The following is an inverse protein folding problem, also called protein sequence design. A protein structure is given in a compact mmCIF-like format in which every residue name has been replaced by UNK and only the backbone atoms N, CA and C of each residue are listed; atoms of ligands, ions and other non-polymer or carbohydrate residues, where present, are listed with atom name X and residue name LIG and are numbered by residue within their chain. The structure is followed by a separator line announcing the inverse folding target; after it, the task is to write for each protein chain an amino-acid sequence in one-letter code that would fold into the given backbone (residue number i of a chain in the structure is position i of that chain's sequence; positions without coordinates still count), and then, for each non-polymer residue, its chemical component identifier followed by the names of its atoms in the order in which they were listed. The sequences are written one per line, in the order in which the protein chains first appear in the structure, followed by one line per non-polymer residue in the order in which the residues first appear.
data_IF_202444113744
#
_entry.id   IF_202444113744
#
_cell.length_a   1.000
_cell.length_b   1.000
_cell.length_c   1.000
_cell.angle_alpha   90.00
_cell.angle_beta   90.00
_cell.angle_gamma   90.00
#
_symmetry.space_group_name_H-M   'P 1'
#
loop_
_entity.id
_entity.type
_entity.pdbx_description
1 polymer ?
#
# COMPACT_ATOMS: atom_id res chain seq x y z
N UNK A 1 8.18 -4.41 -14.81
CA UNK A 1 7.79 -3.76 -16.27
C UNK A 1 6.70 -4.32 -16.64
N UNK A 2 5.39 -5.51 -16.09
CA UNK A 2 4.47 -5.20 -16.43
C UNK A 2 3.41 -4.48 -15.52
N UNK A 3 3.36 -4.15 -14.41
CA UNK A 3 2.58 -2.91 -13.61
C UNK A 3 2.98 -1.42 -14.25
N UNK A 4 4.11 -1.25 -14.89
CA UNK A 4 4.30 0.11 -15.18
C UNK A 4 3.90 0.06 -16.62
N UNK A 5 3.74 -1.04 -17.61
CA UNK A 5 3.02 -1.12 -19.18
C UNK A 5 1.33 -0.92 -18.81
N UNK A 6 1.27 -1.39 -17.87
CA UNK A 6 -0.21 -1.53 -17.28
C UNK A 6 -0.67 -0.30 -16.51
N UNK A 7 -0.13 0.65 -15.79
CA UNK A 7 -0.10 2.11 -15.71
C UNK A 7 -0.10 2.74 -16.44
N UNK A 8 1.14 2.93 -17.77
CA UNK A 8 0.95 3.56 -19.03
C UNK A 8 -0.22 3.01 -20.05
N UNK A 9 -0.75 2.13 -19.68
CA UNK A 9 -1.80 1.61 -20.86
C UNK A 9 -3.24 2.05 -20.37
N UNK A 10 -3.98 1.91 -19.00
CA UNK A 10 -5.02 2.70 -18.41
C UNK A 10 -4.36 4.25 -17.85
N UNK A 11 -3.69 4.70 -17.85
CA UNK A 11 -3.18 6.45 -17.78
C UNK A 11 -4.44 6.61 -18.60
N UNK A 12 -5.34 7.21 -18.18
CA UNK A 12 -6.54 8.09 -18.83
C UNK A 12 -6.75 9.46 -17.87
N UNK A 13 -5.86 10.47 -18.31
CA UNK A 13 -6.50 11.86 -18.28
C UNK A 13 -6.86 12.70 -18.88
N UNK A 14 -8.16 13.19 -18.20
CA UNK A 14 -9.43 14.36 -18.28
C UNK A 14 -8.90 15.39 -18.82
N UNK A 15 -8.08 16.06 -19.90
CA UNK A 15 -7.69 17.07 -19.67
C UNK A 15 -8.94 18.44 -20.11
N UNK A 16 -9.89 18.05 -19.97
CA UNK A 16 -11.28 19.17 -19.87
C UNK A 16 -11.52 19.03 -18.24
N UNK A 17 -11.38 18.01 -17.38
CA UNK A 17 -11.36 18.24 -16.06
C UNK A 17 -10.42 19.40 -15.41
N UNK A 18 -9.11 18.92 -16.15
CA UNK A 18 -8.11 19.51 -15.57
C UNK A 18 -8.38 21.12 -15.84
N UNK A 19 -8.53 21.10 -17.04
CA UNK A 19 -8.54 22.97 -17.20
C UNK A 19 -10.04 23.55 -16.75
N UNK A 20 -10.93 22.93 -16.25
CA UNK A 20 -11.45 23.22 -15.30
C UNK A 20 -11.15 23.30 -13.93
N UNK A 21 -10.55 22.75 -13.63
CA UNK A 21 -9.79 22.96 -12.35
C UNK A 21 -8.95 24.36 -12.46
N UNK A 22 -8.79 24.20 -13.19
CA UNK A 22 -7.33 25.65 -13.81
C UNK A 22 -7.84 26.89 -13.82
N UNK A 23 -9.38 26.58 -14.29
CA UNK A 23 -10.37 28.30 -14.53
C UNK A 23 -10.57 28.59 -12.76
N UNK A 24 -11.41 27.53 -11.84
CA UNK A 24 -11.74 27.74 -10.67
C UNK A 24 -11.41 28.14 -9.44
N UNK A 25 -9.87 27.41 -10.10
CA UNK A 25 -8.81 27.42 -8.11
C UNK A 25 -7.51 29.04 -9.10
N UNK A 26 -7.14 29.43 -7.77
CA UNK A 26 -6.34 30.50 -8.18
C UNK A 26 -4.63 29.67 -8.78
N UNK A 27 -4.13 30.42 -9.65
CA UNK A 27 -2.97 30.06 -9.78
C UNK A 27 -2.27 29.20 -8.87
N UNK A 28 -1.69 27.73 -8.98
CA UNK A 28 -0.60 27.23 -8.08
C UNK A 28 -1.89 26.60 -6.96
N UNK A 29 -2.89 27.27 -6.42
CA UNK A 29 -3.79 26.33 -5.54
C UNK A 29 -4.31 24.90 -6.00
N UNK A 30 -4.49 24.81 -7.17
CA UNK A 30 -5.24 23.64 -7.67
C UNK A 30 -3.99 22.08 -7.64
N UNK A 31 -2.35 22.78 -8.44
CA UNK A 31 -0.90 21.66 -7.63
C UNK A 31 -0.68 21.32 -6.53
N UNK A 32 -0.66 22.47 -5.49
CA UNK A 32 -0.88 22.12 -4.08
C UNK A 32 -2.03 21.48 -3.52
N UNK A 33 -3.16 21.79 -3.95
CA UNK A 33 -4.11 20.63 -3.65
C UNK A 33 -4.46 19.72 -3.99
N UNK A 34 -4.51 18.98 -5.20
CA UNK A 34 -4.86 18.25 -5.84
C UNK A 34 -4.74 16.55 -5.52
N UNK A 35 -3.63 16.54 -4.19
CA UNK A 35 -3.61 15.69 -3.70
C UNK A 35 -4.96 15.25 -2.95
N UNK A 36 -5.08 16.38 -2.14
CA UNK A 36 -6.54 16.94 -1.24
C UNK A 36 -7.98 16.27 -2.14
N UNK A 37 -8.05 16.96 -3.07
CA UNK A 37 -9.25 16.88 -4.18
C UNK A 37 -8.92 15.06 -4.81
N UNK A 38 -8.20 15.01 -4.91
CA UNK A 38 -8.03 13.40 -5.73
C UNK A 38 -9.10 12.38 -4.66
N UNK A 39 -9.57 11.19 -5.15
CA UNK A 39 -10.15 10.19 -4.38
C UNK A 39 -8.61 9.17 -3.80
N UNK A 40 -8.69 9.45 -2.46
CA UNK A 40 -7.60 8.94 -1.21
C UNK A 40 -7.41 7.54 -1.48
N UNK A 41 -8.84 6.96 -1.87
CA UNK A 41 -8.51 5.68 -2.09
C UNK A 41 -7.48 4.83 -2.83
N UNK A 42 -7.94 5.90 -4.30
CA UNK A 42 -6.97 5.57 -5.35
C UNK A 42 -5.45 5.89 -5.45
N UNK A 43 -5.72 7.33 -4.41
CA UNK A 43 -3.68 7.68 -4.59
C UNK A 43 -3.43 6.80 -3.67
N UNK A 44 -3.94 6.52 -2.35
CA UNK A 44 -3.25 5.68 -1.69
C UNK A 44 -2.88 3.96 -2.34
N UNK A 45 -3.55 3.55 -3.26
CA UNK A 45 -3.52 2.04 -3.48
C UNK A 45 -2.14 2.12 -4.58
N UNK A 46 -2.30 3.92 -5.56
CA UNK A 46 -1.20 4.06 -6.44
C UNK A 46 0.03 4.16 -5.77
N UNK A 47 0.18 4.96 -4.43
CA UNK A 47 1.34 4.99 -3.97
C UNK A 47 2.09 3.92 -3.60
N UNK A 48 1.16 2.80 -2.77
CA UNK A 48 1.55 1.61 -2.40
C UNK A 48 2.00 0.74 -3.55
N UNK A 49 1.53 1.12 -4.77
CA UNK A 49 1.96 0.33 -5.73
C UNK A 49 3.40 0.18 -6.42
N UNK A 50 3.46 2.22 -6.62
CA UNK A 50 5.04 2.24 -6.44
C UNK A 50 5.95 2.61 -5.62
N UNK A 51 5.56 2.42 -4.56
CA UNK A 51 6.25 1.58 -3.19
C UNK A 51 7.11 0.98 -3.57
N UNK A 52 6.22 -0.53 -3.85
CA UNK A 52 6.58 -1.87 -4.20
C UNK A 52 7.22 -1.87 -5.89
N UNK A 53 7.33 -0.91 -6.37
CA UNK A 53 8.11 -1.14 -7.68
C UNK A 53 9.10 -0.40 -7.11
N UNK A 54 9.78 0.67 -6.06
CA UNK A 54 10.61 1.13 -5.27
C UNK A 54 11.68 0.22 -5.13
N UNK A 55 12.89 0.23 -5.43
CA UNK A 55 13.94 -0.70 -4.74
C UNK A 55 13.91 0.04 -3.22
N UNK A 56 13.39 -0.56 -1.92
CA UNK A 56 13.85 0.42 -0.57
C UNK A 56 14.77 -0.68 0.45
N UNK A 57 14.84 -1.53 0.10
CA UNK A 57 15.61 -2.65 0.71
C UNK A 57 17.14 -3.18 0.36
N UNK A 58 18.29 -3.23 0.38
CA UNK A 58 19.33 -4.09 0.24
C UNK A 58 18.72 -5.70 -0.32
N UNK A 59 17.89 -6.59 0.43
CA UNK A 59 17.35 -7.57 -0.06
C UNK A 59 16.85 -7.54 -1.64
N UNK A 60 15.87 -6.53 -1.42
CA UNK A 60 14.95 -6.07 -2.66
C UNK A 60 16.18 -5.90 -4.03
N UNK A 61 17.35 -5.24 -3.48
CA UNK A 61 18.14 -5.34 -4.48
C UNK A 61 18.76 -5.92 -5.09
N UNK A 62 19.45 -7.12 -4.13
CA UNK A 62 19.97 -8.41 -4.58
C UNK A 62 19.05 -9.33 -5.11
N UNK A 63 18.12 -9.26 -4.88
CA UNK A 63 17.01 -10.56 -5.21
C UNK A 63 16.63 -10.39 -6.81
N UNK A 64 16.47 -8.84 -7.19
CA UNK A 64 15.91 -7.81 -8.54
C UNK A 64 17.08 -7.91 -9.22
N UNK A 65 18.33 -8.07 -9.12
CA UNK A 65 20.03 -8.07 -9.51
C UNK A 65 20.43 -9.48 -10.14
N UNK A 66 20.07 -10.43 -9.09
CA UNK A 66 20.20 -11.69 -9.15
C UNK A 66 19.18 -12.43 -9.78
N UNK A 67 18.02 -12.27 -9.87
CA UNK A 67 16.64 -13.37 -10.93
C UNK A 67 17.58 -11.88 -12.37
N UNK A 68 17.58 -10.81 -12.80
CA UNK A 68 17.72 -10.55 -14.06
C UNK A 68 19.25 -11.00 -14.55
N UNK A 69 20.41 -11.41 -13.45
CA UNK A 69 21.82 -11.90 -13.73
C UNK A 69 21.32 -13.15 -14.14
N UNK A 70 20.79 -13.88 -13.90
CA UNK A 70 20.26 -15.31 -14.02
C UNK A 70 19.68 -15.17 -15.38
N UNK A 71 18.41 -14.34 -15.50
CA UNK A 71 18.22 -14.19 -17.09
C UNK A 71 19.32 -14.20 -17.83
N UNK A 72 20.17 -13.10 -17.72
CA UNK A 72 20.80 -12.87 -19.03
C UNK A 72 22.05 -14.01 -19.29
N UNK A 73 22.29 -14.45 -18.44
CA UNK A 73 23.61 -15.74 -17.83
C UNK A 73 22.68 -17.23 -19.10
N UNK A 74 21.25 -17.12 -18.62
CA UNK A 74 20.37 -18.10 -19.11
C UNK A 74 20.36 -18.05 -20.91
N UNK A 75 20.13 -16.83 -21.33
CA UNK A 75 19.93 -16.09 -22.53
C UNK A 75 20.98 -16.57 -22.92
N UNK A 76 22.79 -16.15 -22.12
CA UNK A 76 23.62 -15.95 -23.15
C UNK A 76 23.83 -17.35 -23.35
N UNK A 77 23.79 -18.31 -22.34
CA UNK A 77 23.84 -20.23 -22.62
C UNK A 77 23.07 -20.20 -23.82
N UNK A 78 21.95 -19.92 -24.08
CA UNK A 78 20.97 -19.80 -25.10
C UNK A 78 21.64 -19.69 -26.25
N UNK A 79 21.75 -18.50 -26.55
CA UNK A 79 22.94 -17.88 -27.62
C UNK A 79 24.06 -18.63 -28.04
N UNK A 80 24.91 -19.14 -27.31
CA UNK A 80 25.54 -20.09 -27.59
C UNK A 80 25.76 -21.35 -27.94
N UNK A 81 24.35 -21.94 -27.69
CA UNK A 81 23.38 -23.18 -28.12
C UNK A 81 23.69 -23.18 -29.56
N UNK A 82 22.65 -21.87 -29.96
CA UNK A 82 22.46 -21.76 -31.09
C UNK A 82 23.64 -21.54 -31.92
N UNK A 83 24.17 -20.61 -31.71
CA UNK A 83 25.59 -20.49 -32.47
C UNK A 83 26.73 -21.57 -32.47
N UNK A 84 26.48 -22.86 -31.56
CA UNK A 84 27.27 -23.69 -31.80
C UNK A 84 26.88 -24.73 -30.94
N UNK A 85 25.68 -25.90 -32.54
CA UNK A 85 25.45 -26.52 -31.86
C UNK A 85 26.07 -28.14 -31.83
N UNK A 86 27.19 -28.37 -32.29
CA UNK A 86 28.35 -29.62 -32.15
C UNK A 86 28.83 -29.42 -31.05
N UNK A 87 28.75 -28.39 -30.00
CA UNK A 87 29.33 -28.62 -28.45
C UNK A 87 28.38 -29.41 -27.70
N UNK A 88 27.13 -30.06 -28.01
CA UNK A 88 25.82 -30.35 -27.54
C UNK A 88 26.28 -32.00 -27.83
N UNK A 89 27.50 -32.68 -26.98
CA UNK A 89 27.51 -34.16 -26.71
C UNK A 89 27.74 -34.29 -25.20
N UNK A 90 27.62 -33.41 -24.11
CA UNK A 90 27.61 -33.25 -22.80
C UNK A 90 26.25 -32.63 -22.43
N UNK A 91 24.99 -33.41 -22.04
CA UNK A 91 23.96 -32.68 -21.71
C UNK A 91 23.58 -31.40 -20.70
N UNK A 92 23.22 -30.53 -21.80
CA UNK A 92 23.15 -29.10 -20.83
C UNK A 92 22.09 -29.36 -19.50
N UNK A 93 21.50 -30.89 -19.44
CA UNK A 93 20.71 -30.67 -17.60
C UNK A 93 22.39 -31.23 -17.53
N UNK A 94 22.70 -31.25 -16.58
CA UNK A 94 23.29 -32.06 -15.18
C UNK A 94 22.34 -33.25 -14.74
N UNK A 95 23.01 -34.38 -14.78
CA UNK A 95 22.09 -35.11 -14.38
C UNK A 95 21.53 -35.08 -12.68
N UNK A 96 20.18 -34.64 -13.12
CA UNK A 96 19.15 -35.17 -12.14
C UNK A 96 19.38 -34.48 -10.17
N UNK A 97 19.19 -33.70 -10.11
CA UNK A 97 18.81 -32.51 -8.95
C UNK A 97 17.22 -32.90 -8.92
N UNK A 98 16.96 -33.80 -8.87
CA UNK A 98 15.27 -34.29 -8.76
C UNK A 98 14.93 -33.68 -7.45
N UNK A 99 15.56 -33.89 -6.33
CA UNK A 99 15.04 -33.43 -5.15
C UNK A 99 15.45 -31.44 -5.11
N UNK A 100 16.16 -31.34 -5.70
CA UNK A 100 16.07 -29.80 -5.88
C UNK A 100 14.62 -28.88 -6.58
N UNK A 101 14.47 -29.53 -7.74
CA UNK A 101 13.74 -29.42 -8.72
C UNK A 101 12.07 -29.75 -7.71
N UNK A 102 12.35 -30.74 -7.19
CA UNK A 102 10.92 -30.66 -6.26
C UNK A 102 10.88 -30.03 -5.08
N UNK A 103 11.91 -29.58 -4.23
CA UNK A 103 11.66 -28.91 -3.56
C UNK A 103 11.25 -27.54 -4.08
N UNK A 104 11.92 -26.63 -5.28
CA UNK A 104 11.62 -25.21 -5.43
C UNK A 104 9.87 -25.67 -6.00
N UNK A 105 9.38 -26.62 -6.44
CA UNK A 105 7.83 -26.93 -6.56
C UNK A 105 6.83 -26.88 -4.96
N UNK A 106 7.68 -27.54 -3.97
CA UNK A 106 6.88 -27.38 -2.79
C UNK A 106 6.90 -26.24 -2.43
N UNK A 107 8.49 -25.45 -2.13
CA UNK A 107 8.26 -24.23 -1.78
C UNK A 107 7.76 -23.32 -2.36
N UNK A 108 7.29 -23.39 -4.09
CA UNK A 108 6.58 -22.21 -4.59
C UNK A 108 5.09 -22.49 -4.27
N UNK A 109 4.89 -23.82 -4.14
CA UNK A 109 2.83 -24.46 -3.37
C UNK A 109 3.21 -23.47 -2.15
N UNK A 110 3.99 -23.73 -1.20
CA UNK A 110 4.15 -23.20 0.25
C UNK A 110 3.48 -22.02 0.31
N UNK A 111 4.44 -21.31 -0.40
CA UNK A 111 4.62 -19.57 -0.65
C UNK A 111 2.93 -19.07 -1.47
N UNK A 112 2.28 -19.98 -2.62
CA UNK A 112 1.23 -19.83 -2.92
C UNK A 112 -0.07 -19.90 -1.59
N UNK A 113 -0.14 -21.12 -1.17
CA UNK A 113 -0.92 -21.06 -0.17
C UNK A 113 -0.52 -19.95 0.88
N UNK A 114 0.31 -19.48 1.25
CA UNK A 114 0.83 -19.11 2.29
C UNK A 114 0.27 -17.28 1.71
N UNK A 115 0.30 -17.42 0.51
CA UNK A 115 -0.31 -15.49 0.17
C UNK A 115 -1.46 -15.74 -0.13
N UNK A 116 -2.13 -16.63 -0.50
CA UNK A 116 -3.64 -17.10 -0.54
C UNK A 116 -4.20 -16.76 0.86
N UNK A 117 -3.86 -17.15 1.82
CA UNK A 117 -4.35 -17.56 3.17
C UNK A 117 -4.42 -16.46 3.85
N UNK A 118 -3.15 -15.59 3.60
CA UNK A 118 -2.53 -14.31 4.45
C UNK A 118 -3.38 -13.10 3.41
N UNK A 119 -3.64 -13.33 2.74
CA UNK A 119 -5.17 -12.26 1.56
C UNK A 119 -6.58 -12.59 1.88
N UNK A 120 -6.38 -14.38 2.10
CA UNK A 120 -7.83 -14.14 2.33
C UNK A 120 -8.12 -13.95 3.97
N UNK A 121 -7.70 -14.46 4.45
CA UNK A 121 -7.69 -14.21 6.55
C UNK A 121 -7.58 -12.28 6.62
N UNK A 122 -7.15 -12.08 6.10
CA UNK A 122 -6.89 -10.55 6.28
C UNK A 122 -7.99 -9.85 5.78
N UNK A 123 -8.47 -10.16 4.57
CA UNK A 123 -9.57 -9.71 3.56
C UNK A 123 -11.43 -9.57 4.50
N UNK A 124 -11.46 -10.73 5.64
CA UNK A 124 -12.51 -11.15 5.99
C UNK A 124 -12.38 -10.62 7.42
N UNK A 125 -11.15 -10.28 7.96
CA UNK A 125 -11.37 -9.49 9.52
C UNK A 125 -11.28 -8.37 9.45
N UNK A 126 -11.12 -7.07 7.88
CA UNK A 126 -11.19 -5.83 7.42
C UNK A 126 -12.76 -5.73 6.98
N UNK A 127 -13.36 -6.92 6.60
CA UNK A 127 -14.66 -6.40 5.67
C UNK A 127 -16.02 -5.54 6.40
N UNK A 128 -16.00 -5.62 8.04
CA UNK A 128 -16.90 -4.60 8.57
C UNK A 128 -16.57 -3.24 8.83
N UNK A 129 -15.15 -3.19 7.95
CA UNK A 129 -14.61 -1.76 8.42
C UNK A 129 -14.54 -1.27 6.83
N UNK A 130 -15.10 -0.30 6.14
CA UNK A 130 -15.01 -0.06 4.48
C UNK A 130 -14.03 1.06 5.02
N UNK A 131 -14.17 1.45 5.82
CA UNK A 131 -13.10 2.60 6.00
C UNK A 131 -11.34 2.32 5.89
N UNK A 132 -11.23 1.29 5.80
CA UNK A 132 -9.72 0.35 5.86
C UNK A 132 -9.72 -0.13 4.12
N UNK A 133 -8.97 0.77 3.62
CA UNK A 133 -8.67 0.80 2.12
C UNK A 133 -7.56 -0.26 1.52
N UNK A 134 -6.69 -0.28 2.60
CA UNK A 134 -5.44 -0.93 2.31
C UNK A 134 -5.24 -2.09 3.35
N UNK A 135 -5.35 -3.82 3.43
CA UNK A 135 -4.78 -4.45 3.73
C UNK A 135 -3.26 -4.69 4.26
N UNK A 136 -2.66 -5.00 5.33
CA UNK A 136 -1.33 -5.49 5.91
C UNK A 136 -0.74 -6.83 5.49
N UNK A 137 -2.16 -7.73 4.77
CA UNK A 137 -2.05 -8.85 4.58
C UNK A 137 -1.27 -10.18 5.31
N UNK A 138 -1.68 -9.88 6.56
CA UNK A 138 -1.12 -11.20 7.47
C UNK A 138 -1.64 -12.00 7.55
N UNK A 139 -1.21 -13.48 7.60
CA UNK A 139 -1.60 -14.57 7.82
C UNK A 139 -1.92 -14.81 9.29
N UNK A 140 -3.44 -14.25 9.59
CA UNK A 140 -3.87 -14.32 11.23
C UNK A 140 -4.68 -15.51 11.15
N UNK A 141 -4.71 -15.57 12.61
CA UNK A 141 -5.47 -16.99 13.18
C UNK A 141 -6.64 -16.07 13.53
N UNK A 142 -7.91 -16.33 12.31
CA UNK A 142 -9.00 -15.47 12.96
C UNK A 142 -9.52 -16.94 14.14
N UNK A 143 -9.71 -16.33 15.38
CA UNK A 143 -10.38 -16.89 16.58
C UNK A 143 -12.02 -16.72 16.36
N UNK A 144 -12.97 -17.78 15.92
CA UNK A 144 -14.17 -17.48 16.02
C UNK A 144 -14.84 -16.51 17.36
N UNK A 145 -15.05 -15.61 16.81
CA UNK A 145 -15.57 -14.36 17.44
C UNK A 145 -14.86 -13.16 17.75
N UNK A 146 -13.56 -12.80 17.37
CA UNK A 146 -12.51 -11.49 17.92
C UNK A 146 -12.51 -10.95 16.64
N UNK A 147 -13.12 -10.27 15.67
CA UNK A 147 -13.09 -9.32 14.61
C UNK A 147 -12.85 -7.64 14.80
N UNK A 148 -12.07 -8.01 15.98
CA UNK A 148 -11.82 -7.14 16.61
C UNK A 148 -9.91 -6.83 16.40
N UNK A 149 -9.24 -7.10 15.43
CA UNK A 149 -7.79 -6.69 15.01
C UNK A 149 -7.84 -6.75 13.56
N UNK A 150 -8.51 -5.86 13.28
CA UNK A 150 -8.12 -5.88 11.59
C UNK A 150 -6.60 -5.40 10.85
N UNK A 151 -5.82 -5.98 10.42
CA UNK A 151 -4.67 -5.83 10.26
C UNK A 151 -4.44 -4.60 9.17
N UNK A 152 -4.73 -3.60 9.67
CA UNK A 152 -5.32 -2.01 8.34
C UNK A 152 -3.78 -1.43 8.48
N UNK A 153 -3.70 -1.10 6.93
CA UNK A 153 -2.65 -0.14 6.43
C UNK A 153 -2.75 0.95 6.24
N UNK A 154 -3.86 1.29 5.66
CA UNK A 154 -3.85 2.71 5.33
C UNK A 154 -5.75 2.64 5.87
N UNK A 155 -6.06 3.95 6.80
CA UNK A 155 -7.21 4.31 7.00
C UNK A 155 -7.80 5.52 6.57
N UNK A 156 -9.23 5.43 5.50
CA UNK A 156 -9.87 6.77 4.97
C UNK A 156 -11.20 6.40 5.45
N UNK A 157 -11.30 7.92 6.03
CA UNK A 157 -12.52 7.93 6.43
C UNK A 157 -12.89 9.95 6.29
N UNK A 158 -13.51 9.85 4.88
CA UNK A 158 -13.33 11.23 4.72
C UNK A 158 -15.45 10.90 4.15
N UNK A 159 -15.78 12.74 5.14
CA UNK A 159 -17.21 13.18 4.44
C UNK A 159 -17.18 14.41 3.94
N UNK A 160 -17.25 14.22 2.29
CA UNK A 160 -17.17 15.61 1.59
C UNK A 160 -18.07 16.28 1.30
N UNK A 161 -19.05 15.93 1.87
CA UNK A 161 -20.57 16.21 1.64
C UNK A 161 -21.62 16.06 2.88
N UNK A 162 -21.11 16.68 3.86
CA UNK A 162 -22.24 16.61 5.21
C UNK A 162 -23.67 17.28 4.49
N UNK A 163 -24.34 16.35 5.11
CA UNK A 163 -25.59 16.84 4.32
C UNK A 163 -26.36 17.98 5.28
N UNK A 164 -26.57 18.15 6.44
CA UNK A 164 -26.59 19.10 7.35
C UNK A 164 -25.31 20.01 7.87
N UNK A 165 -25.90 21.74 8.54
CA UNK A 165 -25.31 22.10 9.50
C UNK A 165 -24.84 21.94 10.60
N UNK A 166 -25.86 20.95 10.88
CA UNK A 166 -25.89 20.48 12.38
C UNK A 166 -24.40 19.17 12.45
N UNK A 167 -24.52 17.98 11.50
CA UNK A 167 -23.74 17.53 11.03
C UNK A 167 -22.16 17.96 11.21
N UNK A 168 -22.30 19.07 10.69
CA UNK A 168 -20.91 19.83 9.93
C UNK A 168 -20.18 20.73 11.31
N UNK A 169 -21.25 21.10 12.07
CA UNK A 169 -20.82 21.84 13.60
C UNK A 169 -20.41 20.81 14.79
N UNK A 170 -21.15 19.55 14.75
CA UNK A 170 -20.82 18.02 15.39
C UNK A 170 -20.76 17.02 14.75
N UNK A 171 -19.16 17.02 14.13
CA UNK A 171 -18.62 15.88 13.30
C UNK A 171 -18.74 14.38 14.49
N UNK A 172 -18.90 13.40 13.74
CA UNK A 172 -18.89 12.16 14.51
C UNK A 172 -17.36 11.69 15.51
N UNK A 173 -17.45 11.37 16.20
CA UNK A 173 -16.73 10.87 16.93
C UNK A 173 -15.94 9.55 16.36
N UNK A 174 -14.71 9.73 16.17
CA UNK A 174 -14.13 8.33 15.53
C UNK A 174 -13.11 7.87 16.22
N UNK A 175 -12.74 8.36 17.36
CA UNK A 175 -11.15 8.11 18.58
C UNK A 175 -11.82 6.73 19.10
N UNK A 176 -12.41 6.02 19.33
CA UNK A 176 -12.51 4.52 19.54
C UNK A 176 -12.27 3.79 18.41
N UNK A 177 -12.82 4.20 17.35
CA UNK A 177 -12.72 3.33 15.89
C UNK A 177 -11.22 3.38 15.59
N UNK A 178 -10.65 4.32 15.63
CA UNK A 178 -8.86 4.74 15.00
C UNK A 178 -8.33 3.57 15.83
N UNK A 179 -8.82 3.69 17.40
CA UNK A 179 -7.99 2.99 18.30
C UNK A 179 -8.19 1.59 18.59
N UNK A 180 -9.15 1.15 17.92
CA UNK A 180 -9.71 -0.34 17.29
C UNK A 180 -8.64 -0.59 16.23
N UNK A 181 -8.53 0.48 15.63
CA UNK A 181 -8.03 0.06 13.73
C UNK A 181 -6.25 0.22 14.48
N UNK A 182 -6.32 1.25 14.78
CA UNK A 182 -4.25 1.05 15.12
C UNK A 182 -3.64 -0.19 16.38
N UNK A 183 -4.57 -0.46 16.89
CA UNK A 183 -4.54 -1.61 18.48
C UNK A 183 -3.85 -2.24 17.53
N UNK A 184 -3.64 -2.84 16.44
CA UNK A 184 -2.67 -3.61 15.54
C UNK A 184 -1.10 -3.66 15.63
N UNK A 185 -0.94 -1.82 15.16
CA UNK A 185 0.41 -1.24 15.20
C UNK A 185 0.76 -1.34 13.81
N UNK A 186 -0.15 -1.81 12.97
CA UNK A 186 -0.22 -1.98 11.43
C UNK A 186 -0.12 -0.77 10.21
N UNK A 187 -0.67 0.13 11.22
CA UNK A 187 -1.49 1.44 10.48
C UNK A 187 0.00 2.37 9.97
N UNK A 188 -0.48 2.65 8.35
CA UNK A 188 1.04 3.63 8.22
C UNK A 188 0.56 4.90 7.40
N UNK A 189 -1.04 4.58 7.24
CA UNK A 189 -1.76 6.05 6.88
C UNK A 189 -3.36 6.38 7.17
N UNK A 190 -2.97 7.47 7.90
CA UNK A 190 -4.65 7.78 8.53
C UNK A 190 -4.80 9.22 7.66
N UNK A 191 -6.29 9.05 7.23
CA UNK A 191 -6.82 10.35 6.43
C UNK A 191 -8.25 10.54 7.06
N UNK A 192 -8.76 11.56 7.43
CA UNK A 192 -9.61 11.87 8.15
C UNK A 192 -10.28 13.14 8.04
N UNK A 193 -11.56 13.30 7.34
CA UNK A 193 -12.06 14.78 6.79
C UNK A 193 -13.13 14.50 7.09
N UNK A 194 -13.47 16.07 7.82
CA UNK A 194 -14.73 16.00 9.04
C UNK A 194 -15.42 15.14 9.79
N UNK A 195 -14.37 14.55 10.29
CA UNK A 195 -14.23 13.92 11.26
C UNK A 195 -13.90 14.03 12.85
N UNK A 196 -14.12 14.14 13.98
CA UNK A 196 -13.73 14.40 15.39
C UNK A 196 -12.71 13.72 15.83
N UNK A 197 -11.44 13.77 15.85
CA UNK A 197 -10.43 12.86 16.66
C UNK A 197 -10.29 13.96 17.97
N UNK A 198 -10.88 13.71 19.36
CA UNK A 198 -11.11 14.70 20.49
C UNK A 198 -9.42 14.06 21.11
N UNK A 199 -9.17 13.10 21.25
CA UNK A 199 -8.16 12.86 21.58
C UNK A 199 -6.89 11.88 20.82
N UNK A 200 -5.91 11.86 20.64
CA UNK A 200 -4.76 10.92 19.71
C UNK A 200 -4.77 9.56 20.50
N UNK A 201 -5.22 8.71 20.46
CA UNK A 201 -5.27 7.25 20.58
C UNK A 201 -3.79 6.80 21.46
N UNK A 202 -3.77 5.85 22.16
CA UNK A 202 -2.26 6.10 22.68
C UNK A 202 -1.88 4.64 22.02
N UNK A 203 -2.63 4.02 21.01
CA UNK A 203 -2.22 2.52 20.44
C UNK A 203 -2.09 2.92 18.61
N UNK A 204 -2.14 4.60 18.86
CA UNK A 204 -1.57 5.17 17.18
C UNK A 204 0.20 4.67 17.60
N UNK A 205 0.35 4.97 18.92
CA UNK A 205 2.15 5.06 19.18
C UNK A 205 2.70 4.10 18.85
N UNK A 206 1.84 2.90 19.19
CA UNK A 206 2.15 1.41 18.47
C UNK A 206 2.69 1.07 17.21
N UNK A 207 2.13 1.92 16.38
CA UNK A 207 2.68 1.83 15.15
C UNK A 207 3.66 2.70 14.59
N UNK A 208 4.76 1.84 14.65
CA UNK A 208 5.93 1.96 14.14
C UNK A 208 6.14 2.64 13.09
N UNK A 209 5.42 2.44 11.83
CA UNK A 209 5.75 2.55 10.35
C UNK A 209 4.31 3.57 10.47
N UNK A 210 4.02 4.65 10.80
CA UNK A 210 3.20 5.41 10.60
C UNK A 210 3.57 6.64 10.31
N UNK A 211 3.36 7.01 8.64
CA UNK A 211 3.82 8.00 7.92
C UNK A 211 2.90 9.40 7.67
N UNK A 212 1.78 9.10 7.73
CA UNK A 212 0.98 10.27 7.42
C UNK A 212 -0.51 10.37 8.00
N UNK A 213 -0.66 11.20 8.99
CA UNK A 213 -1.90 11.65 9.58
C UNK A 213 -2.21 13.24 9.32
N UNK A 214 -3.32 12.68 8.28
CA UNK A 214 -4.00 14.11 7.81
C UNK A 214 -5.20 13.67 8.45
N UNK A 215 -5.55 15.11 9.14
CA UNK A 215 -6.68 15.95 9.64
C UNK A 215 -6.98 16.74 9.17
N UNK A 216 -8.19 17.04 8.32
CA UNK A 216 -9.40 18.21 7.87
C UNK A 216 -10.74 18.47 8.78
N UNK A 217 -10.66 19.50 9.19
CA UNK A 217 -11.84 19.86 10.24
C UNK A 217 -12.08 21.54 9.87
N UNK A 218 -13.62 21.90 9.81
CA UNK A 218 -14.03 23.07 9.11
C UNK A 218 -13.81 23.82 10.32
N UNK A 219 -13.56 23.63 11.57
CA UNK A 219 -13.32 24.18 12.49
C UNK A 219 -11.81 24.31 13.82
N UNK A 220 -11.19 25.21 13.38
CA UNK A 220 -9.68 26.05 14.13
C UNK A 220 -9.80 25.22 14.96
N UNK A 221 -8.08 24.37 14.95
CA UNK A 221 -7.07 24.49 16.15
C UNK A 221 -7.28 25.33 17.06
N UNK A 222 -8.41 25.23 18.38
CA UNK A 222 -8.24 25.65 19.77
C UNK A 222 -7.72 24.68 20.04
N UNK A 223 -6.34 24.48 20.52
CA UNK A 223 -5.99 23.27 21.13
C UNK A 223 -4.59 23.13 20.60
N UNK A 224 -3.00 23.39 21.37
CA UNK A 224 -1.98 23.51 20.72
C UNK A 224 -1.77 21.79 20.29
N UNK A 225 -1.24 21.95 19.18
CA UNK A 225 -0.24 20.95 18.37
C UNK A 225 0.92 21.74 17.95
N UNK A 226 1.55 22.21 19.21
CA UNK A 226 3.07 22.80 18.71
C UNK A 226 4.09 21.94 17.87
N UNK A 227 4.08 22.10 16.75
CA UNK A 227 5.23 21.70 15.98
C UNK A 227 6.20 21.30 16.76
N UNK A 228 6.63 19.65 16.80
CA UNK A 228 7.87 18.79 16.99
C UNK A 228 8.93 19.21 15.34
N UNK A 229 9.02 20.55 15.21
CA UNK A 229 10.00 20.89 14.31
C UNK A 229 11.35 20.36 14.41
N UNK A 230 11.92 18.90 14.36
CA UNK A 230 13.03 18.46 14.27
C UNK A 230 14.05 19.30 13.20
N UNK A 231 14.23 19.97 13.58
CA UNK A 231 16.05 20.49 13.20
C UNK A 231 16.60 20.28 14.24
N UNK A 232 17.84 19.60 14.04
CA UNK A 232 18.69 19.87 14.27
C UNK A 232 20.12 18.68 14.84
N UNK A 233 21.33 18.66 14.19
CA UNK A 233 21.87 18.00 13.81
C UNK A 233 22.03 15.93 13.07
#
# INVERSE_FOLDING_TARGET
MLVVVYCLSTFTFDHAKYAINLEVFPPGWFEQGASVIANAEQVAVIYESLKSLRIMTALNFFTRIGVNITLCFRLWLVVDLIHNPKKHRRSVYTKRHRFGAAFLVVYAAMLTIFVEESVRTSSLACQPHPECVVNARRWTILEDGSLTQCPCLMLVDRDIAPKTYAEWENPINVTEKVAQLAAQGDLQTVQLTNRNLAVLPEELRLCKDLRHLYVDYPQVLSGEVTKQSTNSF
#
